data_IF_600802341295
#
_entry.id   IF_600802341295
#
_cell.length_a   1.000
_cell.length_b   1.000
_cell.length_c   1.000
_cell.angle_alpha   90.00
_cell.angle_beta   90.00
_cell.angle_gamma   90.00
#
_symmetry.space_group_name_H-M   'P 1'
#
loop_
_entity.id
_entity.type
_entity.pdbx_description
1 polymer ?
#
# COMPACT_ATOMS: atom_id res chain seq x y z
N UNK A 1 -0.20 -4.61 16.44
CA UNK A 1 0.98 -5.79 15.69
C UNK A 1 1.72 -4.60 15.23
N UNK A 2 3.02 -5.23 15.32
CA UNK A 2 3.96 -4.90 14.83
C UNK A 2 5.23 -5.46 14.12
N UNK A 3 5.51 -5.13 12.86
CA UNK A 3 6.48 -6.12 11.74
C UNK A 3 7.69 -5.37 12.13
N UNK A 4 8.51 -6.67 11.98
CA UNK A 4 9.89 -6.25 12.22
C UNK A 4 10.42 -5.38 13.17
N UNK A 5 9.99 -6.27 14.83
CA UNK A 5 10.37 -5.08 15.66
C UNK A 5 11.82 -4.82 16.04
N UNK A 6 13.04 -6.14 15.44
CA UNK A 6 13.97 -5.08 15.43
C UNK A 6 14.41 -5.60 16.75
N UNK A 7 15.50 -4.76 17.20
CA UNK A 7 15.86 -4.64 18.74
C UNK A 7 15.01 -4.43 20.12
N UNK A 8 13.22 -4.03 19.56
CA UNK A 8 12.17 -3.60 20.48
C UNK A 8 11.88 -2.32 20.67
N UNK A 9 12.48 -1.24 20.38
CA UNK A 9 12.69 -0.13 20.45
C UNK A 9 11.16 0.60 20.54
N UNK A 10 10.43 0.52 19.45
CA UNK A 10 9.49 0.46 19.13
C UNK A 10 8.35 -0.32 20.13
N UNK A 11 8.97 -1.56 19.98
CA UNK A 11 8.27 -2.80 21.08
C UNK A 11 8.03 -2.29 22.38
N UNK A 12 8.67 -1.32 23.01
CA UNK A 12 8.56 -1.20 24.55
C UNK A 12 7.47 -0.51 24.83
N UNK A 13 7.48 0.65 23.97
CA UNK A 13 6.35 1.51 24.29
C UNK A 13 4.75 0.99 23.90
N UNK A 14 4.91 0.22 22.91
CA UNK A 14 3.60 -0.82 22.09
C UNK A 14 3.40 -1.63 23.35
N UNK A 15 3.66 -2.64 24.06
CA UNK A 15 3.61 -3.37 24.85
C UNK A 15 2.99 -2.83 25.91
N UNK A 16 3.53 -1.65 26.27
CA UNK A 16 2.76 -0.96 27.48
C UNK A 16 1.24 -0.19 27.50
N UNK A 17 0.89 -0.07 26.10
CA UNK A 17 0.09 0.96 25.54
C UNK A 17 -1.01 -0.34 25.28
N UNK A 18 -0.58 -0.86 24.80
CA UNK A 18 -1.60 -2.10 23.91
C UNK A 18 -2.20 -2.96 24.72
N UNK A 19 -3.41 -3.35 24.48
CA UNK A 19 -4.01 -4.81 25.68
C UNK A 19 -3.08 -6.09 24.98
N UNK A 20 -2.96 -6.18 23.74
CA UNK A 20 -1.83 -7.24 23.44
C UNK A 20 -1.33 -6.83 22.38
N UNK A 21 -0.17 -7.31 22.18
CA UNK A 21 1.06 -6.98 20.76
C UNK A 21 1.47 -8.09 20.44
N UNK A 22 1.16 -8.21 18.94
CA UNK A 22 1.57 -9.37 18.16
C UNK A 22 2.87 -8.81 17.02
N UNK A 23 3.60 -9.82 18.00
CA UNK A 23 5.32 -9.16 16.58
C UNK A 23 5.34 -10.11 15.56
N UNK A 24 5.17 -9.95 14.56
CA UNK A 24 5.79 -11.02 13.46
C UNK A 24 7.64 -10.45 13.05
N UNK A 25 8.04 -11.72 13.26
CA UNK A 25 9.67 -11.72 13.11
C UNK A 25 10.16 -12.67 12.42
N UNK A 26 10.80 -13.22 11.30
CA UNK A 26 11.81 -13.95 10.41
C UNK A 26 12.87 -14.18 10.78
N UNK A 27 13.87 -13.25 11.30
CA UNK A 27 15.21 -13.60 11.79
C UNK A 27 14.97 -14.15 13.42
N UNK A 28 15.98 -15.17 13.05
CA UNK A 28 15.86 -16.41 14.16
C UNK A 28 16.70 -16.04 15.65
N UNK A 29 17.91 -14.91 15.27
CA UNK A 29 18.38 -14.84 16.11
C UNK A 29 17.92 -13.45 16.53
N UNK A 30 16.63 -12.48 16.19
CA UNK A 30 15.95 -11.29 16.96
C UNK A 30 14.94 -12.27 17.54
N UNK A 31 14.56 -13.23 17.13
CA UNK A 31 13.18 -14.30 17.67
C UNK A 31 13.97 -14.25 19.23
N UNK A 32 14.86 -14.72 19.39
CA UNK A 32 15.38 -15.58 20.66
C UNK A 32 15.36 -14.25 22.11
N UNK A 33 15.95 -12.75 21.07
CA UNK A 33 16.31 -11.94 22.28
C UNK A 33 14.66 -11.24 22.25
N UNK A 34 13.72 -11.46 21.40
CA UNK A 34 12.54 -11.08 21.91
C UNK A 34 11.62 -11.60 22.45
N UNK A 35 11.65 -13.17 22.44
CA UNK A 35 11.00 -14.02 23.57
C UNK A 35 12.03 -13.88 24.35
N UNK A 36 13.19 -13.58 25.14
CA UNK A 36 13.81 -13.70 26.28
C UNK A 36 13.33 -12.25 26.84
N UNK A 37 13.34 -11.37 25.74
CA UNK A 37 12.78 -9.65 26.30
C UNK A 37 11.44 -9.32 26.74
N UNK A 38 10.16 -9.89 25.70
CA UNK A 38 8.62 -9.89 26.04
C UNK A 38 7.81 -11.08 26.17
N UNK A 39 8.37 -11.99 26.28
CA UNK A 39 7.89 -13.73 26.41
C UNK A 39 6.89 -13.22 27.61
N UNK A 40 7.30 -12.83 28.86
CA UNK A 40 6.50 -12.93 29.67
C UNK A 40 5.75 -11.50 29.98
N UNK A 41 5.37 -10.75 28.89
CA UNK A 41 4.35 -9.49 28.51
C UNK A 41 3.32 -10.28 28.04
N UNK A 42 2.66 -9.09 27.63
CA UNK A 42 1.06 -9.55 26.77
C UNK A 42 1.59 -9.67 25.21
N UNK A 43 2.95 -9.98 24.97
CA UNK A 43 3.43 -10.57 23.81
C UNK A 43 2.80 -11.97 23.06
N UNK A 44 2.22 -11.68 21.69
CA UNK A 44 2.71 -12.90 21.03
C UNK A 44 3.71 -13.16 19.93
N UNK A 45 4.85 -13.77 19.84
CA UNK A 45 5.53 -13.67 19.07
C UNK A 45 5.50 -14.63 17.78
N UNK A 46 5.27 -14.15 16.51
CA UNK A 46 4.78 -15.18 15.36
C UNK A 46 6.62 -15.32 14.64
N UNK A 47 6.98 -15.95 14.51
CA UNK A 47 8.30 -16.70 14.05
C UNK A 47 7.96 -17.49 12.72
N UNK A 48 8.01 -16.06 11.88
CA UNK A 48 7.39 -16.60 10.12
C UNK A 48 7.62 -15.11 9.24
N UNK A 49 7.88 -15.37 7.95
CA UNK A 49 7.91 -14.14 7.25
C UNK A 49 6.44 -13.31 7.07
N UNK A 50 6.65 -12.32 6.95
CA UNK A 50 4.73 -11.72 7.33
C UNK A 50 4.40 -11.69 5.64
N UNK A 51 5.26 -12.11 4.51
CA UNK A 51 4.58 -12.08 3.59
C UNK A 51 3.82 -13.31 2.77
N UNK A 52 4.28 -14.66 3.39
CA UNK A 52 4.51 -15.68 2.78
C UNK A 52 2.73 -16.65 3.67
N UNK A 53 2.79 -16.27 5.45
CA UNK A 53 1.67 -16.30 5.81
C UNK A 53 0.28 -15.19 6.00
N UNK A 54 -0.69 -16.02 6.12
CA UNK A 54 -2.42 -15.28 6.37
C UNK A 54 -1.75 -14.42 7.47
N UNK A 55 -1.91 -12.95 7.97
CA UNK A 55 -2.18 -12.00 8.90
C UNK A 55 -3.24 -12.66 9.71
N UNK A 56 -2.58 -12.25 10.78
CA UNK A 56 -3.95 -12.69 12.23
C UNK A 56 -4.59 -11.19 12.49
N UNK A 57 -5.46 -11.35 13.30
CA UNK A 57 -6.27 -10.33 13.43
C UNK A 57 -6.19 -9.02 14.26
N UNK A 58 -6.28 -7.84 13.82
CA UNK A 58 -5.15 -6.61 14.73
C UNK A 58 -6.39 -5.66 13.98
N UNK A 59 -6.59 -4.80 15.61
CA UNK A 59 -6.94 -3.13 15.39
C UNK A 59 -5.87 -2.22 14.39
N UNK A 60 -4.48 -2.14 15.16
CA UNK A 60 -3.84 -1.46 14.94
C UNK A 60 -1.99 -1.83 14.16
N UNK A 61 -1.67 -1.42 13.43
CA UNK A 61 -0.59 -1.32 13.13
C UNK A 61 0.95 -0.45 12.96
N UNK A 62 1.96 -0.68 13.76
CA UNK A 62 2.68 0.07 14.01
C UNK A 62 4.22 -0.46 13.59
N UNK A 63 4.75 0.14 12.73
CA UNK A 63 5.88 -0.69 12.73
C UNK A 63 7.05 0.01 11.40
N UNK A 64 8.29 -0.01 11.99
CA UNK A 64 9.41 0.73 10.89
C UNK A 64 9.47 -0.12 9.63
N UNK A 65 8.67 -0.42 8.68
CA UNK A 65 9.05 -1.74 8.14
C UNK A 65 9.75 -1.76 7.31
N UNK A 66 10.21 -3.03 6.89
CA UNK A 66 11.54 -3.64 5.98
C UNK A 66 11.10 -3.09 4.63
N UNK A 67 11.95 -1.72 3.75
CA UNK A 67 11.64 -1.30 2.62
C UNK A 67 11.31 -2.11 1.37
N UNK A 68 12.34 -3.52 1.53
CA UNK A 68 11.98 -3.78 0.09
C UNK A 68 10.63 -4.86 0.21
N UNK A 69 9.70 -4.98 1.25
CA UNK A 69 8.18 -5.30 1.31
C UNK A 69 7.24 -4.55 0.97
N UNK A 70 7.92 -2.86 0.92
CA UNK A 70 7.26 -1.71 1.29
C UNK A 70 5.63 -2.08 0.68
N UNK A 71 5.98 -2.51 -0.93
CA UNK A 71 4.37 -2.51 -1.17
C UNK A 71 3.89 -3.98 -1.25
N UNK A 72 4.60 -4.88 -1.61
CA UNK A 72 3.45 -6.22 -1.20
C UNK A 72 2.92 -5.96 0.53
N UNK A 73 3.54 -5.64 1.40
CA UNK A 73 3.57 -5.37 2.76
C UNK A 73 1.74 -4.73 3.06
N UNK A 74 2.21 -3.30 2.08
CA UNK A 74 0.94 -2.27 2.48
C UNK A 74 -0.16 -2.90 1.60
N UNK A 75 -0.40 -3.40 0.82
CA UNK A 75 -1.56 -4.23 -0.02
C UNK A 75 -2.13 -5.29 0.80
N UNK A 76 -1.20 -6.28 1.47
CA UNK A 76 -1.81 -7.31 2.03
C UNK A 76 -2.10 -6.75 3.75
N UNK A 77 -1.88 -5.84 3.43
CA UNK A 77 -2.09 -4.88 5.09
C UNK A 77 -3.81 -4.16 4.68
N UNK A 78 -4.01 -4.11 3.58
CA UNK A 78 -4.54 -3.56 3.01
C UNK A 78 -6.64 -4.38 3.00
N UNK A 79 -5.76 -5.62 2.81
CA UNK A 79 -6.98 -6.30 2.58
C UNK A 79 -7.70 -7.30 3.86
N UNK A 80 -7.09 -6.25 5.56
CA UNK A 80 -7.32 -6.53 6.76
C UNK A 80 -8.16 -5.49 7.10
N UNK A 81 -9.29 -5.86 7.88
CA UNK A 81 -9.61 -4.76 8.99
C UNK A 81 -9.15 -4.59 9.69
N UNK A 82 -8.70 -3.36 9.49
CA UNK A 82 -8.00 -2.92 10.98
C UNK A 82 -8.51 -0.71 10.87
N UNK A 83 -8.33 -0.83 11.93
CA UNK A 83 -8.36 0.59 12.50
C UNK A 83 -7.25 1.78 12.06
N UNK A 84 -6.10 1.64 12.14
CA UNK A 84 -5.26 2.23 12.47
C UNK A 84 -3.42 1.82 11.57
N UNK A 85 -3.04 2.51 10.47
CA UNK A 85 -1.44 1.89 10.80
C UNK A 85 -0.71 3.60 10.66
N UNK A 86 0.46 3.22 11.77
CA UNK A 86 1.44 3.88 11.20
C UNK A 86 2.81 3.20 11.30
N UNK A 87 3.14 3.66 9.83
CA UNK A 87 4.13 2.60 9.13
C UNK A 87 5.18 3.82 8.06
N UNK A 88 6.34 3.23 8.51
CA UNK A 88 7.47 4.17 7.68
C UNK A 88 7.89 3.29 6.76
N UNK A 89 8.10 4.31 5.88
CA UNK A 89 8.65 3.71 4.26
C UNK A 89 9.41 4.66 3.88
N UNK A 90 10.43 4.40 2.71
CA UNK A 90 11.26 5.09 2.21
C UNK A 90 10.41 6.41 1.70
N UNK A 91 11.40 7.51 1.51
CA UNK A 91 10.34 8.95 1.33
C UNK A 91 9.80 9.18 0.10
N UNK A 92 10.69 8.47 -0.94
CA UNK A 92 10.09 8.62 -2.08
C UNK A 92 8.55 7.91 -2.63
N UNK A 93 8.66 6.22 -1.81
CA UNK A 93 7.05 5.40 -1.70
C UNK A 93 6.65 6.24 -1.20
N UNK A 94 6.39 6.57 0.32
CA UNK A 94 5.58 7.24 0.74
C UNK A 94 5.18 8.85 -0.13
N UNK A 95 6.04 9.28 -0.73
CA UNK A 95 5.38 10.54 -1.66
C UNK A 95 4.18 10.27 -2.86
N UNK A 96 4.54 8.93 -3.22
CA UNK A 96 3.51 8.49 -4.15
C UNK A 96 2.92 7.84 -3.97
N UNK A 97 2.86 7.59 -2.21
CA UNK A 97 1.04 7.17 -2.07
C UNK A 97 0.21 8.07 -1.36
N UNK A 98 0.85 9.16 -1.38
CA UNK A 98 0.09 10.50 -0.85
C UNK A 98 -0.13 11.65 -2.92
N UNK A 99 0.63 11.34 -3.43
CA UNK A 99 0.58 11.75 -4.62
C UNK A 99 -1.06 11.85 -5.03
N UNK A 100 -1.08 13.78 -5.65
CA UNK A 100 -2.61 13.58 -6.14
C UNK A 100 -2.26 13.93 -7.78
N UNK A 101 -3.68 13.55 -8.21
CA UNK A 101 -4.24 13.73 -9.97
C UNK A 101 -3.01 14.55 -10.15
N UNK A 102 -2.00 14.67 -11.44
CA UNK A 102 -1.44 15.96 -12.29
C UNK A 102 -0.04 16.07 -10.97
N UNK A 103 0.29 15.64 -9.94
CA UNK A 103 1.49 16.07 -9.93
C UNK A 103 2.48 14.87 -10.02
N UNK A 104 3.52 15.18 -9.90
CA UNK A 104 5.01 14.13 -10.68
C UNK A 104 4.85 12.93 -10.23
N UNK A 105 4.72 12.90 -8.40
CA UNK A 105 4.84 11.35 -8.39
C UNK A 105 3.48 10.77 -8.46
N UNK A 106 2.21 11.13 -8.92
CA UNK A 106 1.17 10.69 -9.19
C UNK A 106 1.27 8.98 -9.94
N UNK A 107 0.94 8.11 -9.61
CA UNK A 107 1.14 6.66 -10.01
C UNK A 107 0.02 5.62 -9.57
N UNK A 108 0.50 4.35 -10.02
CA UNK A 108 -0.44 3.15 -9.86
C UNK A 108 -0.81 3.37 -8.17
N UNK A 109 0.46 3.32 -7.94
CA UNK A 109 0.84 3.17 -6.25
C UNK A 109 -0.34 3.91 -5.52
N UNK A 110 -0.52 5.41 -6.09
CA UNK A 110 -1.25 6.70 -5.75
C UNK A 110 -2.60 6.02 -5.91
N UNK A 111 -3.37 5.48 -7.30
CA UNK A 111 -4.00 5.21 -7.72
C UNK A 111 -4.91 4.36 -6.61
N UNK A 112 -4.07 2.97 -6.82
CA UNK A 112 -4.48 1.75 -5.74
C UNK A 112 -4.70 1.88 -4.63
N UNK A 113 -3.87 2.76 -3.80
CA UNK A 113 -3.75 2.93 -2.31
C UNK A 113 -5.17 3.59 -1.98
N UNK A 114 -5.37 4.72 -2.50
CA UNK A 114 -6.12 5.83 -2.84
C UNK A 114 -7.91 5.23 -2.66
N UNK A 115 -8.26 3.60 -3.33
CA UNK A 115 -8.93 3.32 -3.80
C UNK A 115 -9.23 2.37 -1.95
N UNK A 116 -8.41 1.93 -1.10
CA UNK A 116 -8.42 1.30 -0.25
C UNK A 116 -8.09 1.67 1.14
N UNK A 117 -7.40 3.31 1.09
CA UNK A 117 -7.51 3.57 2.74
C UNK A 117 -6.94 5.39 2.59
N UNK A 118 -7.39 6.33 3.33
CA UNK A 118 -6.85 6.98 3.59
C UNK A 118 -5.44 7.44 3.79
N UNK A 119 -4.94 8.01 3.47
CA UNK A 119 -3.35 8.44 3.66
C UNK A 119 -2.71 9.34 3.56
N UNK A 120 -1.93 9.57 4.74
CA UNK A 120 -1.58 10.87 5.02
C UNK A 120 0.29 10.81 5.66
N UNK A 121 0.78 11.59 5.19
CA UNK A 121 2.25 11.33 5.25
C UNK A 121 2.49 12.54 6.81
N UNK A 122 3.13 12.31 7.37
CA UNK A 122 3.20 12.81 9.26
C UNK A 122 4.51 13.37 9.09
N UNK A 123 5.47 12.78 9.15
CA UNK A 123 6.52 13.52 9.33
C UNK A 123 7.78 12.78 8.55
N UNK A 124 9.39 13.30 8.51
CA UNK A 124 10.17 12.78 7.39
C UNK A 124 11.05 12.21 8.83
N UNK A 125 11.56 11.01 8.55
CA UNK A 125 12.89 10.71 9.30
C UNK A 125 14.20 10.51 8.47
N UNK A 126 15.16 11.54 9.11
CA UNK A 126 17.04 11.20 8.69
C UNK A 126 17.05 9.97 8.54
N UNK A 127 17.65 9.62 7.49
CA UNK A 127 18.51 8.30 7.06
C UNK A 127 19.92 8.29 8.01
N UNK A 128 20.08 9.32 8.94
CA UNK A 128 21.07 9.41 9.87
C UNK A 128 20.67 8.80 11.18
N UNK A 129 19.11 8.76 11.71
CA UNK A 129 19.04 7.80 12.66
C UNK A 129 18.80 6.77 12.41
N UNK A 130 19.07 5.49 11.34
CA UNK A 130 19.30 4.55 11.17
C UNK A 130 20.44 4.17 11.33
N UNK A 131 20.42 2.64 11.48
CA UNK A 131 21.77 2.03 11.63
C UNK A 131 21.68 0.34 11.26
N UNK A 132 22.56 0.09 9.87
CA UNK A 132 23.14 0.80 8.95
C UNK A 132 22.40 2.23 8.28
N UNK A 133 22.87 3.18 8.24
CA UNK A 133 22.20 4.10 7.19
C UNK A 133 21.64 3.59 5.95
N UNK A 134 20.51 3.81 5.94
CA UNK A 134 19.88 3.53 4.44
C UNK A 134 20.29 4.85 3.56
N UNK A 135 19.98 5.08 2.08
CA UNK A 135 20.57 5.60 1.27
C UNK A 135 19.80 6.94 0.93
N UNK A 136 18.09 7.02 1.38
CA UNK A 136 17.32 7.82 1.06
C UNK A 136 16.76 8.20 2.87
N UNK A 137 16.25 9.16 2.97
CA UNK A 137 15.46 9.63 4.44
C UNK A 137 14.33 8.75 4.37
N UNK A 138 13.64 8.57 5.27
CA UNK A 138 12.43 8.02 5.34
C UNK A 138 11.12 8.61 5.65
N UNK A 139 10.06 8.44 6.07
CA UNK A 139 8.62 9.27 6.16
C UNK A 139 7.80 8.25 6.80
N UNK A 140 7.53 8.81 7.87
CA UNK A 140 5.76 8.10 8.71
C UNK A 140 4.78 8.05 7.71
N UNK A 141 3.94 7.29 7.63
CA UNK A 141 2.94 7.21 7.18
C UNK A 141 1.28 7.23 7.94
N UNK A 142 0.33 7.51 8.07
CA UNK A 142 -0.80 7.24 8.59
C UNK A 142 -1.57 6.62 7.29
N UNK A 143 -1.66 5.47 8.00
CA UNK A 143 -2.51 4.54 6.89
C UNK A 143 -3.84 4.09 7.45
N UNK A 144 -5.30 4.75 7.27
CA UNK A 144 -6.63 4.43 7.62
C UNK A 144 -7.69 3.87 6.23
N UNK A 145 -7.71 2.34 6.88
CA UNK A 145 -8.86 1.52 5.45
C UNK A 145 -9.76 2.58 5.39
N UNK A 146 -10.27 2.14 4.20
CA UNK A 146 -11.42 3.25 3.95
C UNK A 146 -12.04 2.50 2.76
N UNK A 147 -13.32 2.42 2.53
CA UNK A 147 -13.97 2.30 0.97
C UNK A 147 -13.46 3.77 -0.18
N UNK A 148 -13.55 3.52 -1.58
CA UNK A 148 -13.80 4.97 -2.01
C UNK A 148 -15.00 5.63 -2.03
N UNK A 149 -15.13 6.47 -2.28
CA UNK A 149 -16.45 7.78 -2.34
C UNK A 149 -17.42 7.04 -3.66
N UNK A 150 -17.01 6.30 -4.47
CA UNK A 150 -17.80 5.26 -5.78
C UNK A 150 -17.20 4.02 -5.68
N UNK A 151 -18.27 3.71 -6.22
CA UNK A 151 -18.59 2.23 -6.26
C UNK A 151 -17.26 1.35 -7.15
N UNK A 152 -16.60 0.36 -6.73
CA UNK A 152 -15.75 -0.84 -7.72
C UNK A 152 -16.20 -1.72 -7.63
N UNK A 153 -16.94 -1.89 -8.98
CA UNK A 153 -17.55 -3.55 -9.17
C UNK A 153 -16.84 -4.49 -9.50
N UNK A 154 -15.35 -4.17 -10.42
CA UNK A 154 -14.74 -4.82 -10.84
C UNK A 154 -13.01 -4.62 -10.64
N UNK A 155 -12.99 -5.08 -8.99
CA UNK A 155 -11.73 -5.03 -8.54
C UNK A 155 -10.39 -5.27 -9.09
N UNK A 156 -10.32 -6.54 -9.37
CA UNK A 156 -9.27 -7.27 -10.54
C UNK A 156 -9.02 -6.38 -11.75
N UNK A 157 -10.49 -6.04 -12.49
CA UNK A 157 -10.08 -5.47 -13.97
C UNK A 157 -9.44 -4.06 -13.36
N UNK A 158 -9.86 -2.84 -12.29
CA UNK A 158 -9.57 -2.24 -12.02
C UNK A 158 -8.19 -2.14 -12.21
N UNK A 159 -7.76 -2.87 -11.34
CA UNK A 159 -6.37 -3.27 -10.78
C UNK A 159 -5.19 -3.64 -12.01
N UNK A 160 -5.98 -4.16 -12.90
CA UNK A 160 -5.87 -4.58 -14.11
C UNK A 160 -5.18 -3.70 -15.46
N UNK A 161 -6.45 -2.53 -15.38
CA UNK A 161 -7.04 -1.39 -16.17
C UNK A 161 -5.79 0.01 -15.94
N UNK A 162 -5.38 -0.07 -14.42
CA UNK A 162 -4.75 0.83 -13.65
C UNK A 162 -3.17 0.37 -13.70
N UNK A 163 -3.06 -0.75 -13.97
CA UNK A 163 -1.21 -0.99 -14.12
C UNK A 163 -1.51 -0.64 -15.71
N UNK A 164 -1.90 -1.21 -17.08
CA UNK A 164 -1.74 -1.05 -18.09
C UNK A 164 -1.63 0.55 -18.40
N UNK A 165 -2.45 1.53 -18.17
CA UNK A 165 -2.78 2.76 -18.10
C UNK A 165 -1.19 3.47 -17.59
N UNK A 166 -0.97 2.74 -16.39
CA UNK A 166 0.36 3.95 -15.61
C UNK A 166 1.27 3.50 -16.86
N UNK A 167 1.21 2.07 -17.27
CA UNK A 167 2.60 1.63 -18.05
C UNK A 167 2.93 2.60 -19.30
N UNK A 168 1.96 3.69 -19.62
CA UNK A 168 1.75 4.87 -20.61
C UNK A 168 1.82 6.10 -20.17
N UNK A 169 1.89 6.60 -18.80
CA UNK A 169 1.57 7.56 -18.05
C UNK A 169 1.04 9.20 -18.40
N UNK A 170 2.24 9.30 -19.61
CA UNK A 170 2.30 10.36 -20.40
C UNK A 170 1.45 10.19 -21.49
N UNK A 171 0.83 9.22 -22.12
CA UNK A 171 0.03 9.23 -23.44
C UNK A 171 -1.38 9.60 -23.16
N UNK A 172 -2.09 9.91 -23.89
CA UNK A 172 -3.91 9.68 -24.48
C UNK A 172 -3.97 8.31 -23.26
N UNK A 173 -5.21 8.23 -22.85
CA UNK A 173 -5.96 7.01 -22.50
C UNK A 173 -6.06 6.21 -23.49
N UNK A 174 -6.88 6.33 -25.01
CA UNK A 174 -7.36 5.76 -25.73
C UNK A 174 -6.02 5.13 -26.70
N UNK A 175 -5.04 5.85 -26.48
CA UNK A 175 -3.75 5.69 -27.60
C UNK A 175 -3.02 4.54 -25.96
N UNK A 176 -3.39 4.62 -24.93
CA UNK A 176 -2.68 3.50 -23.67
C UNK A 176 -3.55 2.40 -23.46
N UNK A 177 -4.92 2.26 -23.97
CA UNK A 177 -5.56 1.09 -23.71
C UNK A 177 -5.43 0.34 -25.22
N UNK A 178 -5.11 0.93 -25.96
CA UNK A 178 -5.05 0.35 -27.40
C UNK A 178 -3.42 -0.54 -27.46
N UNK A 179 -2.19 0.25 -27.07
CA UNK A 179 -1.54 -0.65 -26.77
C UNK A 179 -1.26 -2.03 -25.57
N UNK A 180 -1.81 -1.21 -24.24
CA UNK A 180 -1.66 -1.66 -23.13
C UNK A 180 -2.85 -2.93 -22.92
N UNK A 181 -4.11 -2.77 -24.01
CA UNK A 181 -4.80 -3.70 -23.52
C UNK A 181 -5.56 -4.31 -25.21
N UNK A 182 -4.90 -4.28 -26.60
CA UNK A 182 -5.04 -4.55 -27.24
C UNK A 182 -6.41 -4.07 -27.66
N UNK A 183 -7.19 -2.74 -27.58
CA UNK A 183 -9.10 -2.51 -27.48
C UNK A 183 -8.66 -1.04 -28.30
N UNK A 184 -9.41 -1.08 -29.69
CA UNK A 184 -9.30 0.05 -30.30
C UNK A 184 -10.97 0.08 -30.07
N UNK A 185 -11.41 1.57 -29.79
CA UNK A 185 -12.53 1.73 -29.51
C UNK A 185 -12.47 3.73 -29.12
N UNK A 186 -13.28 4.43 -29.99
CA UNK A 186 -13.01 5.92 -30.64
C UNK A 186 -13.81 6.43 -29.15
N UNK A 187 -14.98 5.53 -28.59
CA UNK A 187 -15.97 5.81 -27.81
C UNK A 187 -15.16 5.97 -25.98
N UNK A 188 -13.92 5.61 -25.99
CA UNK A 188 -13.34 5.18 -24.57
C UNK A 188 -13.86 6.47 -23.74
N UNK A 189 -14.18 6.38 -22.86
CA UNK A 189 -14.58 7.38 -21.84
C UNK A 189 -12.96 8.49 -21.45
N UNK A 190 -12.79 9.51 -21.66
CA UNK A 190 -11.78 10.62 -21.61
C UNK A 190 -10.62 10.27 -22.32
N UNK A 191 -10.91 9.65 -23.17
CA UNK A 191 -9.94 8.66 -24.65
C UNK A 191 -8.79 10.11 -25.02
N UNK A 192 -9.14 11.85 -24.77
CA UNK A 192 -7.83 11.88 -25.01
C UNK A 192 -7.43 13.03 -24.14
N UNK A 193 -7.68 12.99 -22.93
CA UNK A 193 -7.46 13.32 -21.71
C UNK A 193 -5.75 12.02 -21.28
N UNK A 194 -4.62 12.65 -20.45
CA UNK A 194 -3.53 12.04 -20.38
C UNK A 194 -4.15 11.30 -19.08
N UNK A 195 -3.46 10.05 -19.25
CA UNK A 195 -3.74 9.17 -17.43
C UNK A 195 -2.83 9.83 -16.32
N UNK A 196 -1.68 10.66 -16.47
CA UNK A 196 -1.59 10.87 -14.97
C UNK A 196 -2.19 12.02 -14.39
N UNK A 197 -3.25 12.64 -15.56
CA UNK A 197 -4.40 13.35 -15.15
C UNK A 197 -5.73 13.29 -14.90
N UNK A 198 -5.84 11.73 -14.51
CA UNK A 198 -7.12 11.22 -14.37
C UNK A 198 -7.30 10.51 -12.94
N UNK A 199 -7.90 10.96 -11.79
CA UNK A 199 -8.46 10.63 -10.73
C UNK A 199 -9.35 9.27 -10.75
N UNK A 200 -8.60 8.45 -9.41
CA UNK A 200 -9.27 7.38 -9.79
C UNK A 200 -11.29 6.69 -10.03
N UNK A 201 -11.64 7.53 -9.83
CA UNK A 201 -13.49 7.24 -10.02
C UNK A 201 -13.24 7.29 -11.69
N UNK A 202 -12.46 8.43 -12.26
CA UNK A 202 -12.72 8.42 -13.71
C UNK A 202 -12.34 7.03 -14.67
N UNK A 203 -11.27 6.62 -13.77
CA UNK A 203 -10.67 5.22 -13.94
C UNK A 203 -11.65 4.45 -14.15
N UNK A 204 -12.01 3.98 -12.69
CA UNK A 204 -13.52 3.29 -12.41
C UNK A 204 -15.04 3.50 -13.73
N UNK A 205 -14.84 4.76 -14.13
CA UNK A 205 -15.88 4.62 -15.07
C UNK A 205 -15.31 4.01 -16.44
N UNK A 206 -14.03 4.48 -17.17
CA UNK A 206 -13.37 3.49 -17.81
C UNK A 206 -13.65 2.05 -18.04
N UNK A 207 -13.04 1.48 -16.90
CA UNK A 207 -13.61 -0.07 -16.33
C UNK A 207 -14.75 -0.24 -16.52
N UNK A 208 -15.98 0.32 -15.85
CA UNK A 208 -17.06 0.19 -16.44
C UNK A 208 -17.67 -0.40 -17.48
N UNK A 209 -17.28 0.55 -18.13
CA UNK A 209 -17.29 0.88 -20.13
C UNK A 209 -17.02 -0.06 -20.72
N UNK A 210 -15.59 -0.42 -20.12
CA UNK A 210 -14.88 -1.89 -20.65
C UNK A 210 -15.50 -3.01 -20.65
N UNK A 211 -15.81 -2.94 -19.70
CA UNK A 211 -16.31 -4.33 -18.75
C UNK A 211 -18.19 -4.78 -19.77
N UNK A 212 -18.92 -3.19 -19.81
CA UNK A 212 -19.99 -2.99 -19.65
C UNK A 212 -20.30 -3.05 -21.43
N UNK A 213 -19.49 -3.18 -21.93
CA UNK A 213 -19.22 -3.02 -23.88
C UNK A 213 -18.56 -4.44 -24.31
N UNK A 214 -18.44 -5.59 -23.19
CA UNK A 214 -17.61 -6.68 -23.66
C UNK A 214 -16.52 -6.47 -24.26
N UNK A 215 -15.83 -5.06 -24.18
CA UNK A 215 -14.29 -5.15 -24.22
C UNK A 215 -13.10 -5.45 -23.94
N UNK A 216 -13.57 -5.70 -22.31
CA UNK A 216 -12.56 -6.65 -21.78
C UNK A 216 -13.42 -7.25 -20.43
N UNK A 217 -12.61 -8.93 -20.34
CA UNK A 217 -13.06 -10.12 -19.76
C UNK A 217 -13.30 -9.10 -17.97
N UNK A 218 -14.53 -9.79 -17.58
CA UNK A 218 -15.00 -9.18 -16.34
C UNK A 218 -13.91 -10.09 -15.70
N UNK A 219 -13.33 -9.31 -14.63
CA UNK A 219 -12.73 -9.88 -13.40
C UNK A 219 -12.88 -9.33 -12.10
N UNK A 220 -13.83 -10.17 -11.82
CA UNK A 220 -14.36 -9.81 -10.00
C UNK A 220 -13.15 -10.10 -8.83
#
# INVERSE_FOLDING_TARGET
MEIGPGLGILTDTIVEEADKTILIEKDQALIGYLQGRYGDKNTEILKRDVLEKELPDFDKVVSNLPFNISSPITFKLLKKNFDLGILTYQKQYAERMVAKTGESEYSRLSVMVSTMADVKRLFDISKNSFYPPPKVDSSVVRLTPSEPDFKLKYEESFADVVKELFNYRRKQIKNSIETGLDIEDENIPFGNKRVGNLPPEKINEIVNYLVESDLLEKKS
#
